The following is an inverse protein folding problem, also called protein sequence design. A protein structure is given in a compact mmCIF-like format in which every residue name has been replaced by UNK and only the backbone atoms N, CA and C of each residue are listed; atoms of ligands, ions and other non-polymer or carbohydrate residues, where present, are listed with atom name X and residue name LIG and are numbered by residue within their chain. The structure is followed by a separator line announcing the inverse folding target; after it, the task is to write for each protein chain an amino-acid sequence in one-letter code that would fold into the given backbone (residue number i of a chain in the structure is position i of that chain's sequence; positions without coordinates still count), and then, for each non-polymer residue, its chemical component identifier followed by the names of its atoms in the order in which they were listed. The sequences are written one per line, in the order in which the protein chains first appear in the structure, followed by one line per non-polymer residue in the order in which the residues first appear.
data_IF_824886715636
#
_entry.id   IF_824886715636
#
_cell.length_a   1.000
_cell.length_b   1.000
_cell.length_c   1.000
_cell.angle_alpha   90.00
_cell.angle_beta   90.00
_cell.angle_gamma   90.00
#
_symmetry.space_group_name_H-M   'P 1'
#
loop_
_entity.id
_entity.type
_entity.pdbx_description
1 polymer ?
#
# COMPACT_ATOMS: atom_id res chain seq x y z
N UNK A 1 -14.50 22.20 -24.09
CA UNK A 1 -14.03 20.87 -23.88
C UNK A 1 -12.99 21.32 -22.88
N UNK A 2 -12.57 21.01 -21.70
CA UNK A 2 -10.89 21.22 -21.40
C UNK A 2 -10.08 20.53 -21.67
N UNK A 3 -8.65 20.86 -21.89
CA UNK A 3 -8.06 19.45 -22.67
C UNK A 3 -7.42 18.70 -21.67
N UNK A 4 -6.80 17.49 -22.10
CA UNK A 4 -5.99 16.99 -20.86
C UNK A 4 -4.64 17.58 -20.58
N UNK A 5 -4.52 17.62 -19.11
CA UNK A 5 -3.34 17.77 -18.72
C UNK A 5 -1.95 16.94 -19.08
N UNK A 6 -2.70 15.18 -18.98
CA UNK A 6 -1.81 14.64 -19.34
C UNK A 6 -2.44 13.60 -20.00
N UNK A 7 -2.11 13.03 -21.16
CA UNK A 7 -2.52 11.98 -21.96
C UNK A 7 -1.77 10.93 -22.31
N UNK A 8 -2.59 9.81 -22.01
CA UNK A 8 -1.40 8.21 -22.35
C UNK A 8 -2.11 7.68 -23.49
N UNK A 9 -1.66 7.14 -24.52
CA UNK A 9 -2.23 7.00 -25.82
C UNK A 9 -1.53 5.53 -26.42
N UNK A 10 -2.18 4.43 -25.81
CA UNK A 10 -1.82 2.97 -26.45
C UNK A 10 -0.22 2.61 -26.10
N UNK A 11 -0.47 2.60 -25.24
CA UNK A 11 0.91 2.65 -24.04
C UNK A 11 1.19 1.18 -23.56
N UNK A 12 2.12 0.63 -23.76
CA UNK A 12 2.26 -1.28 -23.46
C UNK A 12 3.18 -0.87 -22.93
N UNK A 13 3.92 -2.43 -22.05
CA UNK A 13 5.16 -2.70 -21.40
C UNK A 13 4.89 -4.24 -21.29
N UNK A 14 6.14 -4.89 -21.03
CA UNK A 14 6.50 -6.09 -21.15
C UNK A 14 7.70 -6.40 -20.34
N UNK A 15 7.49 -7.22 -19.38
CA UNK A 15 9.04 -7.52 -18.94
C UNK A 15 8.96 -8.97 -19.38
N UNK A 16 9.54 -9.77 -19.59
CA UNK A 16 10.68 -10.59 -19.91
C UNK A 16 9.23 -11.77 -20.40
N UNK A 17 8.80 -12.45 -19.97
CA UNK A 17 7.28 -13.29 -20.19
C UNK A 17 6.38 -12.86 -20.26
N UNK A 18 6.17 -11.79 -19.29
CA UNK A 18 4.46 -10.83 -18.78
C UNK A 18 4.49 -9.71 -19.54
N UNK A 19 3.55 -9.94 -20.13
CA UNK A 19 2.99 -7.92 -20.82
C UNK A 19 1.84 -7.61 -19.60
N UNK A 20 2.94 -6.59 -19.27
CA UNK A 20 1.96 -5.88 -17.67
C UNK A 20 1.43 -4.71 -18.24
N UNK A 21 1.58 -4.22 -19.48
CA UNK A 21 0.77 -3.23 -19.85
C UNK A 21 0.56 -3.50 -21.36
N UNK A 22 -1.03 -3.76 -22.16
CA UNK A 22 -1.04 -3.86 -23.44
C UNK A 22 -2.18 -2.65 -23.95
N UNK A 23 -1.81 -1.61 -24.79
CA UNK A 23 -2.39 -1.09 -25.61
C UNK A 23 -3.13 -0.29 -24.29
N UNK A 24 -2.89 0.65 -23.15
CA UNK A 24 -3.69 1.20 -22.48
C UNK A 24 -3.37 2.79 -22.49
N UNK A 25 -4.64 3.39 -22.61
CA UNK A 25 -4.54 4.80 -22.89
C UNK A 25 -5.88 5.62 -21.68
N UNK A 26 -5.22 6.62 -21.66
CA UNK A 26 -5.81 7.69 -20.18
C UNK A 26 -5.60 8.69 -20.31
N UNK A 27 -6.72 9.48 -20.27
CA UNK A 27 -6.71 11.25 -20.16
C UNK A 27 -7.18 11.84 -18.73
N UNK A 28 -6.09 12.89 -18.52
CA UNK A 28 -6.41 13.27 -16.74
C UNK A 28 -6.22 14.32 -17.38
N UNK A 29 -7.97 15.25 -16.39
CA UNK A 29 -7.98 17.15 -17.37
C UNK A 29 -7.74 17.54 -15.53
N UNK A 30 -7.73 18.53 -15.70
CA UNK A 30 -7.25 19.99 -14.63
C UNK A 30 -8.75 19.72 -13.90
N UNK A 31 -8.14 19.99 -12.44
CA UNK A 31 -9.40 20.07 -10.97
C UNK A 31 -10.43 18.72 -11.24
N UNK A 32 -9.78 17.38 -11.80
CA UNK A 32 -10.45 16.26 -11.87
C UNK A 32 -9.52 15.16 -11.24
N UNK A 33 -10.54 14.46 -10.47
CA UNK A 33 -10.25 13.03 -9.33
C UNK A 33 -10.06 11.97 -10.21
N UNK A 34 -9.49 11.60 -10.88
CA UNK A 34 -9.87 10.05 -11.70
C UNK A 34 -9.36 9.24 -11.12
N UNK A 35 -10.31 8.26 -10.78
CA UNK A 35 -9.81 6.73 -10.13
C UNK A 35 -8.98 5.45 -11.35
N UNK A 36 -8.44 4.79 -11.11
CA UNK A 36 -7.23 3.80 -11.12
C UNK A 36 -7.51 2.48 -11.07
N UNK A 37 -9.01 1.86 -11.26
CA UNK A 37 -9.48 0.66 -10.05
C UNK A 37 -8.52 -0.73 -10.91
N UNK A 38 -8.67 -1.55 -10.40
CA UNK A 38 -8.47 -3.31 -10.92
C UNK A 38 -7.80 -4.15 -9.99
N UNK A 39 -7.96 -5.26 -10.27
CA UNK A 39 -6.90 -6.57 -9.72
C UNK A 39 -5.53 -6.36 -9.16
N UNK A 40 -4.92 -6.68 -8.41
CA UNK A 40 -3.30 -7.30 -8.15
C UNK A 40 -3.33 -7.69 -9.24
N UNK A 41 -1.59 -6.62 -10.17
CA UNK A 41 -1.57 -7.50 -11.16
C UNK A 41 -1.85 -6.98 -12.57
N UNK A 42 -2.68 -6.36 -12.07
CA UNK A 42 -3.61 -5.83 -13.71
C UNK A 42 -2.91 -4.42 -14.47
N UNK A 43 -1.78 -4.34 -14.05
CA UNK A 43 -0.86 -2.89 -14.38
C UNK A 43 -0.67 -1.82 -13.47
N UNK A 44 -1.62 -1.21 -13.00
CA UNK A 44 -1.68 -0.02 -12.36
C UNK A 44 -0.34 0.24 -11.57
N UNK A 45 0.54 -0.32 -11.32
CA UNK A 45 1.90 0.00 -10.68
C UNK A 45 3.21 0.22 -11.94
N UNK A 46 2.90 -0.60 -13.22
CA UNK A 46 3.48 -0.28 -13.70
C UNK A 46 3.33 0.83 -14.54
N UNK A 47 1.54 1.42 -15.07
CA UNK A 47 1.13 2.45 -15.32
C UNK A 47 1.56 4.43 -14.75
N UNK A 48 1.51 3.80 -13.38
CA UNK A 48 2.69 4.49 -12.41
C UNK A 48 4.18 5.06 -12.78
N UNK A 49 4.75 3.99 -12.91
CA UNK A 49 6.13 3.95 -13.02
C UNK A 49 6.25 4.42 -14.02
N UNK A 50 5.60 4.73 -15.27
CA UNK A 50 6.19 5.04 -16.78
C UNK A 50 5.08 6.68 -16.67
N UNK A 51 4.35 6.55 -15.93
CA UNK A 51 4.17 8.09 -16.08
C UNK A 51 4.65 9.03 -14.94
N UNK A 52 5.54 8.57 -13.84
CA UNK A 52 6.96 9.44 -12.91
C UNK A 52 8.22 8.87 -13.68
N UNK A 53 8.11 8.52 -14.56
CA UNK A 53 9.57 8.11 -15.58
C UNK A 53 10.59 7.05 -14.66
N UNK A 54 10.13 6.67 -14.12
CA UNK A 54 10.69 5.15 -13.15
C UNK A 54 10.77 4.20 -14.16
N UNK A 55 10.03 3.86 -15.13
CA UNK A 55 9.62 3.05 -16.56
C UNK A 55 9.60 3.51 -17.79
N UNK A 56 10.09 3.10 -18.50
CA UNK A 56 10.07 3.35 -19.78
C UNK A 56 8.85 2.47 -20.65
N UNK A 57 7.98 2.82 -21.37
CA UNK A 57 6.85 2.18 -21.78
C UNK A 57 7.99 1.23 -23.24
N UNK A 58 7.33 0.52 -23.72
CA UNK A 58 8.12 -0.07 -24.67
C UNK A 58 7.31 0.66 -26.34
N UNK A 59 5.60 0.56 -26.19
CA UNK A 59 4.90 1.38 -27.30
C UNK A 59 4.46 2.53 -26.41
N UNK A 60 3.50 3.34 -27.10
CA UNK A 60 2.74 4.56 -27.16
C UNK A 60 3.49 5.62 -26.72
N UNK A 61 2.29 6.51 -26.53
CA UNK A 61 2.97 8.20 -26.22
C UNK A 61 2.60 8.48 -25.35
N UNK A 62 3.04 9.61 -24.95
CA UNK A 62 2.39 10.37 -23.14
C UNK A 62 2.35 11.77 -23.85
N UNK A 63 1.24 12.43 -23.64
CA UNK A 63 1.16 14.00 -24.36
C UNK A 63 0.77 14.58 -22.98
N UNK A 64 1.97 15.79 -22.41
CA UNK A 64 1.43 17.16 -21.67
C UNK A 64 0.95 18.55 -22.21
N UNK A 65 -0.01 18.52 -21.58
CA UNK A 65 -1.11 19.00 -22.55
C UNK A 65 -0.88 19.32 -23.53
N UNK A 66 -0.70 18.49 -24.17
CA UNK A 66 -1.14 18.29 -25.96
C UNK A 66 0.02 17.89 -26.72
N UNK A 67 1.05 18.27 -25.71
CA UNK A 67 2.61 17.79 -26.45
C UNK A 67 3.23 16.83 -26.08
N UNK A 68 3.35 16.12 -27.32
CA UNK A 68 4.75 15.22 -27.20
C UNK A 68 5.44 15.02 -26.44
N UNK A 69 5.71 14.06 -25.37
CA UNK A 69 6.70 14.40 -23.74
C UNK A 69 7.04 12.95 -23.69
N UNK A 70 8.67 12.85 -23.73
CA UNK A 70 9.29 11.65 -23.04
C UNK A 70 9.64 12.20 -21.58
N UNK A 71 9.47 11.51 -20.48
CA UNK A 71 9.37 11.09 -18.82
C UNK A 71 10.65 10.26 -18.81
N UNK A 72 11.77 10.75 -18.96
CA UNK A 72 12.95 9.74 -18.84
C UNK A 72 13.27 9.30 -17.50
N UNK A 73 12.96 10.18 -16.63
CA UNK A 73 13.23 9.77 -15.20
C UNK A 73 12.14 10.51 -14.00
N UNK A 74 12.45 10.21 -13.20
CA UNK A 74 11.54 10.46 -11.99
C UNK A 74 11.63 12.38 -11.57
N UNK A 75 12.43 12.95 -11.71
CA UNK A 75 13.62 14.06 -11.95
C UNK A 75 12.52 15.36 -13.21
N UNK A 76 13.01 14.28 -14.22
CA UNK A 76 12.03 15.25 -15.51
C UNK A 76 10.53 14.80 -15.26
N UNK A 77 9.87 14.22 -14.31
CA UNK A 77 8.51 13.88 -14.50
C UNK A 77 7.73 15.26 -13.56
N UNK A 78 9.22 15.48 -12.50
CA UNK A 78 8.79 16.48 -11.38
C UNK A 78 8.79 17.96 -12.09
N UNK A 79 9.61 18.10 -13.16
CA UNK A 79 9.94 19.14 -13.81
C UNK A 79 8.61 19.52 -14.66
N UNK A 80 8.40 18.61 -14.89
CA UNK A 80 6.90 18.58 -16.00
C UNK A 80 5.81 19.21 -14.52
N UNK A 81 5.63 18.67 -13.49
CA UNK A 81 5.02 18.60 -12.65
C UNK A 81 3.58 17.73 -12.32
N UNK A 82 4.52 16.68 -12.56
CA UNK A 82 3.87 15.35 -11.98
C UNK A 82 4.52 15.10 -10.78
N UNK A 83 3.58 14.24 -10.29
CA UNK A 83 4.28 13.70 -8.57
C UNK A 83 3.34 12.73 -8.42
N UNK A 84 4.37 11.35 -7.73
CA UNK A 84 3.12 10.50 -6.99
C UNK A 84 3.66 10.34 -5.46
N UNK A 85 2.37 10.33 -4.85
CA UNK A 85 2.70 9.90 -3.26
C UNK A 85 2.04 8.21 -3.42
N UNK A 86 3.04 7.55 -2.47
CA UNK A 86 3.29 6.02 -2.76
C UNK A 86 2.59 5.47 -1.58
N UNK A 87 2.65 4.25 -1.07
CA UNK A 87 1.77 4.00 -0.09
C UNK A 87 2.45 3.97 1.29
N UNK A 88 3.85 3.49 0.93
CA UNK A 88 4.86 4.34 1.80
C UNK A 88 5.20 5.55 1.97
N UNK A 89 5.36 6.92 2.49
CA UNK A 89 5.89 7.88 2.35
C UNK A 89 7.44 8.06 2.32
N UNK A 90 7.70 8.18 0.80
CA UNK A 90 9.04 8.56 0.90
C UNK A 90 9.50 9.86 1.12
N UNK A 91 9.77 10.14 2.80
CA UNK A 91 10.58 11.09 3.59
C UNK A 91 11.92 10.79 4.40
N UNK A 92 12.24 12.13 4.06
CA UNK A 92 13.71 11.43 5.53
C UNK A 92 13.35 12.16 7.08
N UNK A 93 12.82 11.03 8.21
CA UNK A 93 12.73 10.90 9.10
C UNK A 93 13.27 11.89 9.97
N UNK A 94 14.47 11.73 9.91
CA UNK A 94 15.18 12.70 10.68
C UNK A 94 15.24 14.12 10.39
N UNK A 95 14.77 14.75 9.07
CA UNK A 95 15.04 15.62 8.51
C UNK A 95 13.41 16.51 9.77
N UNK A 96 13.11 18.14 9.33
CA UNK A 96 11.81 18.66 10.07
C UNK A 96 11.45 18.63 8.85
N UNK A 97 9.45 18.67 9.06
CA UNK A 97 8.87 19.09 8.15
C UNK A 97 8.98 19.84 7.08
N UNK A 98 9.69 21.19 7.14
CA UNK A 98 10.04 22.50 6.17
C UNK A 98 10.92 21.29 5.21
N UNK A 99 12.14 21.29 5.98
CA UNK A 99 13.23 20.41 5.06
C UNK A 99 12.77 19.61 4.22
N UNK A 100 11.91 18.62 4.62
CA UNK A 100 11.21 17.58 3.77
C UNK A 100 10.72 18.16 2.20
N UNK A 101 10.03 19.16 2.88
CA UNK A 101 9.26 20.22 1.95
C UNK A 101 10.21 20.52 0.93
N UNK A 102 11.26 20.92 1.08
CA UNK A 102 12.02 21.76 -0.10
C UNK A 102 13.32 21.19 -0.13
N UNK A 103 13.97 19.75 0.43
CA UNK A 103 14.94 18.99 0.32
C UNK A 103 15.01 18.91 -1.16
N UNK A 104 13.97 19.08 -2.38
CA UNK A 104 14.31 18.61 -3.73
C UNK A 104 14.37 19.89 -4.40
N UNK A 105 14.19 21.03 -4.21
CA UNK A 105 14.27 22.47 -4.89
C UNK A 105 16.16 22.94 -4.49
N UNK A 106 16.06 22.35 -6.20
CA UNK A 106 17.65 22.86 -6.69
C UNK A 106 18.15 24.68 -6.68
N UNK A 107 17.08 25.52 -6.95
CA UNK A 107 17.17 26.90 -6.80
C UNK A 107 17.24 27.36 -5.44
N UNK A 108 17.48 27.09 -4.31
CA UNK A 108 17.80 27.92 -3.46
C UNK A 108 18.83 28.61 -2.98
N UNK A 109 19.31 28.46 -4.14
CA UNK A 109 21.29 29.47 -3.73
C UNK A 109 21.86 28.27 -2.47
N UNK A 110 23.22 28.57 -2.44
CA UNK A 110 24.01 28.31 -1.98
C UNK A 110 23.86 28.58 -0.11
N UNK A 111 23.25 29.47 0.09
CA UNK A 111 23.39 29.77 1.94
C UNK A 111 21.63 29.79 1.72
N UNK A 112 21.36 28.20 2.87
CA UNK A 112 19.73 28.50 3.18
C UNK A 112 19.25 29.31 4.10
N UNK A 113 18.07 30.02 3.54
CA UNK A 113 17.30 31.32 4.37
C UNK A 113 16.29 30.82 4.99
N UNK A 114 16.59 30.06 6.11
CA UNK A 114 15.75 29.20 7.27
C UNK A 114 14.41 29.77 7.90
N UNK A 115 14.37 30.92 7.86
CA UNK A 115 13.03 31.61 8.50
C UNK A 115 11.73 31.72 6.96
N UNK A 116 12.62 32.15 5.95
CA UNK A 116 11.62 32.15 4.39
C UNK A 116 11.48 30.89 4.45
N UNK A 117 12.05 29.74 4.44
CA UNK A 117 11.73 28.36 4.35
C UNK A 117 10.99 27.94 5.42
N UNK A 118 11.13 28.31 6.72
CA UNK A 118 9.92 27.68 7.42
C UNK A 118 8.45 28.79 7.03
N UNK A 119 8.54 29.31 6.42
CA UNK A 119 7.09 30.52 6.72
C UNK A 119 6.72 30.09 5.30
N UNK A 120 7.42 29.77 4.10
CA UNK A 120 6.78 29.08 3.18
C UNK A 120 6.08 27.52 3.12
N UNK A 121 6.67 26.91 3.81
CA UNK A 121 5.94 25.56 4.72
C UNK A 121 5.03 25.35 5.07
N UNK A 122 4.86 26.99 5.74
CA UNK A 122 4.04 27.23 7.24
C UNK A 122 2.98 27.57 6.34
N UNK A 123 2.73 28.30 5.21
CA UNK A 123 1.98 28.89 4.36
C UNK A 123 1.05 27.49 3.31
N UNK A 124 2.38 26.69 2.68
CA UNK A 124 1.89 25.57 2.12
C UNK A 124 0.97 24.77 2.79
N UNK A 125 1.22 24.38 4.24
CA UNK A 125 0.60 23.05 5.48
C UNK A 125 -1.04 24.23 5.26
N UNK A 126 -0.87 25.65 6.03
CA UNK A 126 -2.08 26.25 5.72
C UNK A 126 -3.07 25.88 4.71
N UNK A 127 -2.49 26.63 3.36
CA UNK A 127 -3.32 26.52 2.20
C UNK A 127 -4.51 25.12 1.83
N UNK A 128 -3.52 23.96 2.65
CA UNK A 128 -3.62 22.34 2.60
C UNK A 128 -4.80 22.32 3.90
N UNK A 129 -5.23 23.05 4.84
CA UNK A 129 -5.66 22.74 5.99
C UNK A 129 -4.93 21.92 7.06
N UNK A 130 -4.22 21.84 6.46
CA UNK A 130 -3.04 21.04 7.95
C UNK A 130 -1.95 22.11 8.78
N UNK A 131 -2.61 21.02 9.97
CA UNK A 131 -1.99 21.87 10.95
C UNK A 131 -0.83 21.13 11.79
N UNK A 132 0.64 21.52 11.31
CA UNK A 132 1.39 20.90 11.78
C UNK A 132 2.57 22.00 11.70
N UNK A 133 3.54 21.39 12.78
CA UNK A 133 4.24 22.32 13.17
C UNK A 133 5.74 22.07 12.12
N UNK A 134 6.31 23.08 11.61
CA UNK A 134 6.97 23.08 10.45
C UNK A 134 8.60 22.68 10.67
N UNK A 135 9.14 22.51 12.25
CA UNK A 135 9.93 22.34 12.52
C UNK A 135 10.09 20.62 13.35
N UNK A 136 9.04 20.20 13.37
CA UNK A 136 8.83 18.86 14.08
C UNK A 136 9.80 18.07 13.24
N UNK A 137 10.03 16.69 13.91
CA UNK A 137 10.84 16.18 13.17
C UNK A 137 10.12 15.10 12.51
N UNK A 138 10.22 15.04 11.40
CA UNK A 138 8.92 13.57 10.86
C UNK A 138 9.05 12.28 11.32
N UNK A 139 10.01 11.44 11.89
CA UNK A 139 9.83 10.49 13.13
C UNK A 139 9.15 10.68 14.09
N UNK A 140 8.58 11.72 14.29
CA UNK A 140 7.65 12.05 15.21
C UNK A 140 6.23 11.90 14.98
N UNK A 141 5.83 12.24 13.65
CA UNK A 141 4.84 12.34 12.86
C UNK A 141 3.95 11.13 13.26
N UNK A 142 2.49 11.19 12.91
CA UNK A 142 2.06 9.90 12.22
C UNK A 142 1.74 10.13 10.97
N UNK A 143 1.70 8.56 10.28
CA UNK A 143 1.79 8.30 8.81
C UNK A 143 1.06 9.72 7.70
N UNK A 144 -0.25 9.59 8.70
CA UNK A 144 -1.10 10.67 7.88
C UNK A 144 -0.75 12.34 7.63
N UNK A 145 -0.24 12.73 8.57
CA UNK A 145 1.09 13.69 9.23
C UNK A 145 2.24 14.21 7.96
N UNK A 146 2.40 12.59 8.01
CA UNK A 146 3.51 12.80 6.69
C UNK A 146 3.52 12.97 4.97
N UNK A 147 2.26 12.11 5.00
CA UNK A 147 1.78 11.63 4.03
C UNK A 147 1.34 13.20 3.38
N UNK A 148 0.60 14.28 4.23
CA UNK A 148 0.27 15.46 4.29
C UNK A 148 1.71 16.49 4.00
N UNK A 149 2.67 16.26 4.71
CA UNK A 149 3.99 16.49 4.21
C UNK A 149 4.67 16.01 3.04
N UNK A 150 4.33 14.49 2.82
CA UNK A 150 5.02 14.68 0.89
C UNK A 150 3.79 15.36 0.01
N UNK A 151 2.81 15.84 0.24
CA UNK A 151 1.76 16.04 -0.56
C UNK A 151 2.25 18.22 -0.32
N UNK A 152 2.64 18.35 0.39
CA UNK A 152 2.97 19.63 0.99
C UNK A 152 3.99 20.08 -0.10
N UNK A 153 5.10 18.84 -0.32
CA UNK A 153 6.27 18.79 -1.06
C UNK A 153 6.21 18.92 -2.64
N UNK A 154 4.92 18.41 -3.27
CA UNK A 154 4.31 17.93 -4.75
C UNK A 154 4.15 19.66 -4.68
N UNK A 155 3.43 19.87 -3.97
CA UNK A 155 2.83 21.45 -4.48
C UNK A 155 3.95 22.21 -4.28
N UNK A 156 4.81 22.42 -3.60
CA UNK A 156 5.91 23.49 -3.52
C UNK A 156 6.83 23.37 -4.94
N UNK A 157 6.63 21.82 -5.58
CA UNK A 157 7.00 22.40 -7.10
C UNK A 157 6.41 22.76 -8.46
N UNK A 158 5.15 23.30 -7.98
CA UNK A 158 4.08 23.18 -8.47
C UNK A 158 3.30 22.28 -9.32
N UNK A 159 2.86 21.43 -9.07
CA UNK A 159 2.39 20.31 -8.88
C UNK A 159 1.13 20.26 -10.38
N UNK A 160 0.76 19.87 -11.53
CA UNK A 160 -0.01 19.86 -12.29
C UNK A 160 -1.05 18.05 -12.35
N UNK A 161 0.02 17.06 -12.26
CA UNK A 161 -0.86 16.24 -11.91
C UNK A 161 -0.23 15.16 -10.48
N UNK A 162 -1.36 14.96 -9.92
CA UNK A 162 -0.47 13.95 -8.53
C UNK A 162 -1.38 12.78 -8.58
N UNK A 163 -0.42 11.88 -8.47
CA UNK A 163 -0.90 10.07 -8.64
C UNK A 163 -0.90 9.84 -7.28
N UNK A 164 -1.80 9.26 -6.51
CA UNK A 164 -1.87 8.99 -4.98
C UNK A 164 -1.80 7.51 -5.27
N UNK A 165 -0.85 6.81 -5.06
CA UNK A 165 -0.95 4.86 -4.93
C UNK A 165 -1.26 4.64 -3.50
N UNK A 166 -2.74 3.97 -3.47
CA UNK A 166 -3.46 3.25 -2.46
C UNK A 166 -2.95 4.41 -0.83
N UNK A 167 -2.72 5.69 -1.09
CA UNK A 167 -2.72 6.96 0.13
C UNK A 167 -3.42 6.26 1.57
N UNK A 168 -4.37 5.78 1.28
CA UNK A 168 -5.28 5.38 2.57
C UNK A 168 -4.99 3.89 3.33
N UNK A 169 -4.34 3.07 2.75
CA UNK A 169 -4.03 1.37 3.52
C UNK A 169 -4.08 1.42 4.48
N UNK A 170 -2.95 2.44 5.49
CA UNK A 170 -2.21 2.06 6.53
C UNK A 170 -3.54 3.64 7.50
N UNK A 171 -3.99 4.17 6.89
CA UNK A 171 -4.96 5.30 8.12
C UNK A 171 -6.25 5.00 8.42
N UNK A 172 -6.50 5.34 9.55
CA UNK A 172 -7.51 5.44 10.44
C UNK A 172 -8.73 6.45 9.44
N UNK A 173 -10.30 5.98 9.55
CA UNK A 173 -11.15 6.60 8.75
C UNK A 173 -11.17 8.33 9.51
N UNK A 174 -10.74 8.79 10.46
CA UNK A 174 -10.56 10.36 10.34
C UNK A 174 -9.54 10.40 9.50
N UNK A 175 -8.13 10.49 9.74
CA UNK A 175 -7.09 10.43 8.67
C UNK A 175 -7.58 10.25 7.25
N UNK A 176 -8.10 9.53 6.65
CA UNK A 176 -8.57 9.24 5.58
C UNK A 176 -9.63 10.40 5.30
N UNK A 177 -10.22 10.64 5.98
CA UNK A 177 -11.21 12.02 5.54
C UNK A 177 -10.21 13.35 5.89
N UNK A 178 -9.40 13.87 6.45
CA UNK A 178 -8.62 14.66 6.31
C UNK A 178 -7.76 14.57 5.01
N UNK A 179 -6.86 13.68 4.44
CA UNK A 179 -6.72 13.56 2.77
C UNK A 179 -7.55 13.71 2.14
N UNK A 180 -8.75 13.24 2.05
CA UNK A 180 -10.13 13.70 1.31
C UNK A 180 -10.07 15.00 0.99
N UNK A 181 -10.18 15.82 2.13
CA UNK A 181 -10.20 17.20 2.03
C UNK A 181 -9.13 18.25 1.48
N UNK A 182 -7.92 17.84 1.64
CA UNK A 182 -6.92 18.17 0.97
C UNK A 182 -6.61 17.49 -0.07
N UNK A 183 -7.22 16.54 -0.74
CA UNK A 183 -7.34 16.12 -2.18
C UNK A 183 -8.52 16.66 -2.89
N UNK A 184 -9.75 17.76 -2.68
CA UNK A 184 -10.37 18.40 -2.87
C UNK A 184 -9.90 19.42 -2.87
N UNK A 185 -9.42 20.24 -2.31
CA UNK A 185 -8.60 21.36 -2.08
C UNK A 185 -7.98 21.22 -3.36
N UNK A 186 -7.42 20.57 -3.71
CA UNK A 186 -6.11 20.39 -4.54
C UNK A 186 -6.76 20.46 -6.47
N UNK A 187 -7.73 19.77 -6.29
CA UNK A 187 -8.91 19.66 -7.33
C UNK A 187 -9.51 20.99 -7.60
N UNK A 188 -9.70 21.75 -6.51
CA UNK A 188 -10.52 22.97 -7.05
C UNK A 188 -9.25 23.81 -7.41
N UNK A 189 -8.18 23.82 -6.81
CA UNK A 189 -7.07 24.19 -7.50
C UNK A 189 -6.37 23.81 -8.95
N UNK A 190 -7.03 23.29 -9.63
CA UNK A 190 -6.78 22.98 -11.09
C UNK A 190 -6.26 21.67 -10.97
N UNK A 191 -5.23 21.00 -9.94
CA UNK A 191 -4.79 19.93 -9.75
C UNK A 191 -5.28 18.90 -10.56
N UNK A 192 -5.27 17.72 -11.53
CA UNK A 192 -5.08 16.40 -11.87
C UNK A 192 -4.93 15.36 -11.05
N UNK A 193 -5.59 15.19 -10.38
CA UNK A 193 -5.17 13.57 -9.59
C UNK A 193 -5.82 12.51 -10.11
N UNK A 194 -4.96 11.64 -10.24
CA UNK A 194 -4.80 10.11 -10.52
C UNK A 194 -4.95 9.35 -9.04
N UNK A 195 -6.04 8.64 -8.34
CA UNK A 195 -6.40 8.06 -7.61
C UNK A 195 -6.50 6.96 -7.92
N UNK A 196 -5.66 6.22 -6.79
CA UNK A 196 -5.43 4.81 -6.93
C UNK A 196 -5.86 4.16 -5.92
N UNK A 197 -6.89 3.01 -5.79
CA UNK A 197 -7.55 2.13 -4.79
C UNK A 197 -8.21 0.97 -4.40
N UNK A 198 -7.86 -0.34 -3.71
CA UNK A 198 -8.87 -1.09 -4.01
C UNK A 198 -9.73 -0.89 -3.78
N UNK A 199 -10.03 0.02 -2.39
CA UNK A 199 -11.41 0.57 -1.66
C UNK A 199 -12.53 1.11 -2.14
N UNK A 200 -13.04 0.35 -3.08
CA UNK A 200 -13.93 0.87 -3.84
C UNK A 200 -14.73 1.88 -3.25
N UNK A 201 -15.26 2.04 -1.70
CA UNK A 201 -15.89 2.73 -1.07
C UNK A 201 -15.04 4.23 -0.97
N UNK A 202 -13.84 4.26 -0.94
CA UNK A 202 -12.87 5.40 -1.46
C UNK A 202 -13.14 6.17 -2.68
N UNK A 203 -12.99 5.22 -3.52
CA UNK A 203 -13.55 5.61 -4.89
C UNK A 203 -14.72 6.25 -5.20
N UNK A 204 -15.80 5.29 -4.43
CA UNK A 204 -17.12 6.22 -4.66
C UNK A 204 -17.54 7.22 -3.98
N UNK A 205 -16.53 7.58 -3.10
CA UNK A 205 -16.59 9.20 -2.15
C UNK A 205 -15.81 9.92 -2.89
N UNK A 206 -15.06 10.21 -3.69
CA UNK A 206 -13.61 11.13 -4.12
C UNK A 206 -13.59 11.32 -5.67
N UNK A 207 -13.84 10.08 -6.39
CA UNK A 207 -14.02 10.19 -7.76
C UNK A 207 -14.81 10.81 -8.81
N UNK A 208 -14.65 11.14 -9.33
CA UNK A 208 -15.13 11.71 -10.80
C UNK A 208 -15.37 10.96 -11.98
N UNK A 209 -14.37 10.76 -12.31
CA UNK A 209 -14.60 10.13 -13.55
C UNK A 209 -13.81 8.39 -12.68
N UNK A 210 -13.79 7.51 -13.50
CA UNK A 210 -12.71 6.26 -12.93
C UNK A 210 -12.34 4.90 -14.44
N UNK A 211 -10.86 4.96 -14.75
CA UNK A 211 -10.74 3.47 -15.50
C UNK A 211 -10.76 2.03 -14.75
N UNK A 212 -11.31 1.42 -15.32
CA UNK A 212 -10.88 -0.02 -15.30
C UNK A 212 -9.75 -0.76 -16.03
N UNK A 213 -8.19 -1.06 -15.01
CA UNK A 213 -7.57 -1.99 -15.82
C UNK A 213 -7.76 -3.34 -15.36
N UNK A 214 -7.28 -4.50 -16.28
CA UNK A 214 -7.84 -5.62 -15.57
C UNK A 214 -6.67 -6.68 -16.81
N UNK A 215 -5.71 -7.40 -16.15
CA UNK A 215 -4.69 -8.14 -17.06
C UNK A 215 -3.80 -7.75 -17.95
N UNK A 216 -3.25 -5.91 -17.49
CA UNK A 216 -2.70 -5.32 -18.60
C UNK A 216 -3.39 -4.30 -19.57
N UNK A 217 -4.60 -4.68 -19.68
CA UNK A 217 -5.93 -4.07 -20.69
C UNK A 217 -6.64 -2.75 -20.21
N UNK A 218 -6.82 -2.05 -20.97
CA UNK A 218 -7.59 -1.30 -20.27
C UNK A 218 -9.27 -1.46 -20.64
N UNK A 219 -10.11 -1.67 -19.90
CA UNK A 219 -11.77 -2.18 -19.84
C UNK A 219 -13.05 -1.01 -20.15
N UNK A 220 -12.21 -0.32 -19.43
CA UNK A 220 -13.78 0.94 -19.74
C UNK A 220 -12.70 2.65 -18.88
N UNK A 221 -13.77 3.37 -19.45
CA UNK A 221 -13.44 4.87 -18.91
C UNK A 221 -14.29 5.39 -18.66
N UNK A 222 -15.38 5.47 -17.38
CA UNK A 222 -16.78 5.92 -17.03
C UNK A 222 -16.99 7.26 -15.94
N UNK A 223 -17.68 8.45 -16.25
CA UNK A 223 -18.15 9.29 -15.07
C UNK A 223 -18.47 8.02 -13.92
N UNK A 224 -18.22 8.69 -12.68
CA UNK A 224 -18.40 7.55 -11.79
C UNK A 224 -19.97 7.48 -11.19
N UNK A 225 -20.40 8.46 -11.82
CA UNK A 225 -22.30 9.05 -11.87
C UNK A 225 -22.81 7.78 -12.61
N UNK A 226 -22.16 6.96 -13.44
CA UNK A 226 -22.75 6.24 -14.16
C UNK A 226 -22.38 4.65 -13.94
N UNK A 227 -21.68 4.59 -13.19
CA UNK A 227 -20.91 3.27 -12.33
C UNK A 227 -21.85 2.71 -11.39
N UNK A 228 -22.21 1.41 -11.22
CA UNK A 228 -22.58 0.73 -9.46
C UNK A 228 -21.35 -0.02 -8.82
N UNK A 229 -21.59 0.10 -8.07
CA UNK A 229 -20.40 -0.93 -7.33
C UNK A 229 -20.16 -2.28 -8.01
N UNK A 230 -21.65 -2.98 -7.86
CA UNK A 230 -21.98 -4.44 -8.87
C UNK A 230 -21.08 -4.05 -10.55
N UNK A 231 -21.48 -3.48 -11.10
CA UNK A 231 -20.98 -3.47 -12.32
C UNK A 231 -19.41 -3.30 -11.90
N UNK A 232 -19.07 -2.17 -11.50
CA UNK A 232 -17.06 -2.07 -11.42
C UNK A 232 -16.86 -3.43 -10.95
N UNK A 233 -16.88 -3.83 -10.22
CA UNK A 233 -16.57 -5.54 -9.41
C UNK A 233 -16.71 -6.04 -10.63
N UNK A 234 -17.64 -6.30 -11.42
CA UNK A 234 -17.68 -7.18 -12.94
C UNK A 234 -16.64 -6.98 -14.05
N UNK A 235 -16.30 -5.26 -13.96
CA UNK A 235 -15.46 -5.57 -14.82
C UNK A 235 -13.95 -5.38 -14.29
N UNK A 236 -13.59 -5.36 -13.38
CA UNK A 236 -12.65 -5.33 -12.28
C UNK A 236 -12.36 -6.99 -12.45
N UNK A 237 -13.16 -8.01 -12.26
CA UNK A 237 -13.00 -9.47 -11.96
C UNK A 237 -13.24 -10.43 -13.21
N UNK A 238 -14.41 -9.90 -13.86
CA UNK A 238 -14.47 -10.14 -15.48
C UNK A 238 -14.98 -11.46 -15.37
N UNK A 239 -15.73 -11.48 -14.08
CA UNK A 239 -17.15 -13.19 -14.37
C UNK A 239 -17.83 -12.37 -13.24
N UNK A 240 -18.90 -13.37 -13.06
CA UNK A 240 -20.47 -12.59 -12.12
C UNK A 240 -20.09 -12.96 -10.45
N UNK A 241 -20.48 -11.95 -9.38
CA UNK A 241 -20.12 -11.98 -7.98
C UNK A 241 -20.82 -13.49 -7.33
N UNK A 242 -21.70 -14.30 -8.17
CA UNK A 242 -22.40 -15.21 -7.93
C UNK A 242 -21.40 -16.57 -7.58
N UNK A 243 -20.17 -16.02 -8.28
CA UNK A 243 -19.35 -17.57 -8.03
C UNK A 243 -18.61 -17.15 -7.09
N UNK A 244 -18.12 -16.39 -6.57
CA UNK A 244 -17.41 -15.85 -5.03
C UNK A 244 -17.95 -16.76 -3.66
N UNK A 245 -19.64 -16.64 -3.88
CA UNK A 245 -19.50 -17.15 -2.36
C UNK A 245 -20.18 -18.77 -2.38
N UNK A 246 -19.35 -19.69 -2.47
CA UNK A 246 -20.24 -20.83 -2.19
C UNK A 246 -20.23 -20.60 -0.99
N UNK A 247 -21.83 -20.56 -0.48
CA UNK A 247 -22.44 -21.00 0.66
C UNK A 247 -21.89 -22.08 1.49
N UNK A 248 -20.95 -21.73 2.72
CA UNK A 248 -20.31 -22.61 3.21
C UNK A 248 -21.54 -22.98 3.85
N UNK A 249 -21.98 -24.53 3.81
CA UNK A 249 -22.60 -25.56 4.85
C UNK A 249 -21.50 -24.99 6.14
N UNK A 250 -22.69 -24.60 7.68
CA UNK A 250 -21.83 -24.87 8.92
C UNK A 250 -21.55 -26.20 9.11
N UNK A 251 -20.22 -26.48 9.13
CA UNK A 251 -19.52 -27.76 9.61
C UNK A 251 -19.74 -27.60 11.01
N UNK A 252 -20.47 -28.63 11.67
CA UNK A 252 -19.85 -29.00 13.47
C UNK A 252 -18.61 -28.53 13.69
N UNK A 253 -18.39 -27.80 15.11
CA UNK A 253 -17.43 -27.36 15.09
C UNK A 253 -16.37 -28.75 15.38
N UNK A 254 -15.56 -28.41 15.11
CA UNK A 254 -14.59 -30.01 15.65
C UNK A 254 -14.00 -29.80 16.92
N UNK A 255 -12.54 -30.77 17.50
CA UNK A 255 -12.25 -30.48 19.13
C UNK A 255 -11.08 -29.26 18.51
N UNK A 256 -11.21 -28.50 19.92
CA UNK A 256 -10.19 -27.19 20.25
C UNK A 256 -8.96 -27.98 20.23
N UNK A 257 -8.37 -27.11 19.08
CA UNK A 257 -6.90 -26.69 19.04
C UNK A 257 -6.41 -26.01 19.52
N UNK A 258 -7.23 -24.51 20.13
CA UNK A 258 -6.04 -24.12 20.88
C UNK A 258 -7.33 -23.22 21.70
N UNK A 259 -6.66 -22.79 23.14
CA UNK A 259 -7.65 -22.48 23.95
C UNK A 259 -6.51 -21.24 24.56
N UNK A 260 -7.45 -19.73 24.48
CA UNK A 260 -6.12 -18.65 25.00
C UNK A 260 -6.95 -18.46 26.04
N UNK A 261 -6.78 -18.05 27.63
CA UNK A 261 -7.43 -17.70 28.76
C UNK A 261 -6.72 -16.43 28.86
N UNK A 262 -7.59 -15.29 29.20
CA UNK A 262 -6.78 -13.82 30.04
C UNK A 262 -5.41 -13.91 29.67
N UNK A 263 -4.86 -13.55 28.16
CA UNK A 263 -4.22 -13.26 27.88
C UNK A 263 -3.64 -11.84 27.45
N UNK A 264 -2.25 -11.37 28.32
CA UNK A 264 -2.31 -9.98 28.81
C UNK A 264 -0.58 -9.42 28.16
N UNK A 265 -0.74 -8.46 28.20
CA UNK A 265 0.42 -7.90 27.53
C UNK A 265 0.70 -6.67 27.74
N UNK A 266 1.23 -6.13 29.07
CA UNK A 266 0.79 -4.29 29.32
C UNK A 266 1.89 -3.67 28.77
N UNK A 267 1.84 -2.64 27.81
CA UNK A 267 0.39 -1.50 28.34
C UNK A 267 -0.16 -2.13 26.47
N UNK A 268 -0.17 -3.24 25.70
CA UNK A 268 -0.65 -3.73 24.22
C UNK A 268 -2.07 -3.66 24.77
N UNK A 269 -2.34 -5.33 25.17
CA UNK A 269 -3.32 -5.63 25.48
C UNK A 269 -3.76 -6.66 26.71
N UNK A 270 -5.24 -6.89 27.29
CA UNK A 270 -5.33 -6.84 28.45
C UNK A 270 -6.71 -7.96 28.21
N UNK A 271 -6.55 -9.41 29.01
CA UNK A 271 -7.66 -9.58 28.60
C UNK A 271 -8.49 -10.94 27.90
N UNK A 272 -7.33 -11.32 27.25
CA UNK A 272 -7.46 -11.45 25.85
C UNK A 272 -8.18 -13.19 25.59
N UNK A 273 -9.66 -13.43 25.64
CA UNK A 273 -10.18 -14.82 25.37
C UNK A 273 -11.00 -15.41 24.38
N UNK A 274 -10.08 -16.63 23.70
CA UNK A 274 -10.76 -17.02 22.71
C UNK A 274 -10.54 -18.52 22.60
N UNK A 275 -11.33 -19.41 21.56
CA UNK A 275 -10.89 -21.08 21.28
C UNK A 275 -10.97 -21.16 19.89
N UNK A 276 -10.48 -21.60 19.28
CA UNK A 276 -10.12 -22.19 18.06
C UNK A 276 -10.23 -23.75 17.51
N UNK A 277 -11.40 -24.05 16.59
CA UNK A 277 -11.47 -25.55 16.57
C UNK A 277 -10.86 -26.42 15.32
N UNK A 278 -10.88 -27.59 15.31
CA UNK A 278 -10.07 -27.86 14.05
C UNK A 278 -11.10 -27.82 12.84
N UNK A 279 -10.47 -26.92 11.72
CA UNK A 279 -11.35 -26.81 10.47
C UNK A 279 -11.74 -25.36 10.97
N UNK A 280 -11.65 -24.87 11.25
CA UNK A 280 -12.68 -23.11 12.40
C UNK A 280 -11.39 -22.74 11.32
N UNK A 281 -11.96 -21.47 10.89
CA UNK A 281 -11.92 -19.79 10.37
C UNK A 281 -12.53 -19.63 11.60
N UNK A 282 -11.21 -18.63 12.46
CA UNK A 282 -11.67 -17.61 13.45
C UNK A 282 -11.12 -16.11 12.79
N UNK A 283 -12.04 -15.36 12.91
CA UNK A 283 -11.85 -13.93 12.53
C UNK A 283 -11.86 -12.82 13.13
N UNK A 284 -10.68 -12.18 13.61
CA UNK A 284 -10.59 -11.09 14.52
C UNK A 284 -10.65 -9.91 13.76
N UNK A 285 -11.73 -8.87 14.50
CA UNK A 285 -12.11 -8.29 13.62
C UNK A 285 -11.77 -6.78 14.67
N UNK A 286 -11.70 -5.54 14.39
CA UNK A 286 -11.06 -4.70 15.60
C UNK A 286 -10.79 -3.20 14.32
N UNK A 287 -11.00 -1.72 14.22
CA UNK A 287 -10.21 -1.13 14.14
C UNK A 287 -8.98 -0.96 14.10
N UNK A 288 -7.95 -0.23 13.51
CA UNK A 288 -6.72 0.28 13.44
C UNK A 288 -6.25 0.72 14.35
N UNK A 289 -5.27 0.05 15.02
CA UNK A 289 -4.40 0.51 16.57
C UNK A 289 -5.56 -0.36 18.01
N UNK A 290 -6.47 -1.38 16.96
CA UNK A 290 -7.35 -2.30 18.24
C UNK A 290 -6.67 -3.32 18.57
N UNK A 291 -4.98 -3.31 17.92
CA UNK A 291 -4.05 -4.24 18.78
C UNK A 291 -3.97 -5.89 18.09
N UNK A 292 -4.80 -6.36 17.39
CA UNK A 292 -4.83 -7.57 16.78
C UNK A 292 -4.21 -8.34 16.47
N UNK A 293 -2.75 -7.32 15.57
CA UNK A 293 -1.69 -7.81 15.32
C UNK A 293 -0.66 -8.48 16.23
N UNK A 294 -0.77 -7.40 17.30
CA UNK A 294 -0.01 -7.78 18.55
C UNK A 294 -0.06 -8.77 19.39
N UNK A 295 -1.69 -9.37 19.52
CA UNK A 295 -2.21 -10.72 19.88
C UNK A 295 -1.68 -12.18 18.48
N UNK A 296 -1.41 -11.65 17.53
CA UNK A 296 -1.15 -12.60 16.50
C UNK A 296 0.74 -13.34 16.64
N UNK A 297 1.24 -11.79 17.10
CA UNK A 297 2.71 -11.38 17.13
C UNK A 297 2.87 -12.31 18.69
N UNK A 298 2.36 -12.32 19.69
CA UNK A 298 2.32 -12.39 20.65
C UNK A 298 2.50 -14.13 20.71
N UNK A 299 1.12 -14.70 20.16
CA UNK A 299 0.82 -16.48 20.25
C UNK A 299 1.82 -16.75 19.09
N UNK A 300 2.68 -15.92 18.38
CA UNK A 300 3.49 -16.67 18.01
C UNK A 300 5.16 -16.66 18.19
N UNK A 301 5.31 -15.86 19.56
CA UNK A 301 6.39 -15.78 20.20
C UNK A 301 7.27 -14.46 19.89
N UNK A 302 7.24 -13.90 19.19
CA UNK A 302 7.92 -12.56 18.71
C UNK A 302 7.51 -11.77 19.93
N UNK A 303 6.30 -11.69 20.57
CA UNK A 303 6.37 -10.62 21.79
C UNK A 303 5.49 -11.37 22.77
N UNK A 304 6.38 -12.15 23.45
CA UNK A 304 6.10 -12.81 24.63
C UNK A 304 4.69 -12.35 25.54
N UNK A 305 4.00 -13.07 26.14
CA UNK A 305 3.30 -12.22 26.86
C UNK A 305 3.27 -12.08 28.97
N UNK A 306 2.76 -11.12 29.19
CA UNK A 306 3.27 -11.04 30.49
C UNK A 306 2.54 -12.19 31.57
N UNK A 307 0.82 -12.22 30.88
CA UNK A 307 0.23 -13.10 31.64
C UNK A 307 -0.65 -13.97 31.00
N UNK A 308 -1.25 -14.92 31.30
CA UNK A 308 -2.35 -16.14 31.05
C UNK A 308 -1.99 -17.11 30.43
N UNK A 309 -2.68 -17.77 30.05
CA UNK A 309 -2.61 -19.64 29.71
C UNK A 309 -3.25 -19.65 28.31
N UNK A 310 -1.92 -20.35 27.54
CA UNK A 310 -2.00 -20.76 26.13
C UNK A 310 -2.17 -22.48 26.15
N UNK A 311 -2.94 -23.28 25.31
CA UNK A 311 -3.08 -24.24 25.74
C UNK A 311 -3.43 -24.64 24.03
N UNK A 312 -2.75 -25.80 23.22
CA UNK A 312 -2.76 -26.80 22.56
C UNK A 312 -2.91 -28.10 22.66
N UNK A 313 -4.14 -28.10 21.95
CA UNK A 313 -5.12 -29.87 21.79
C UNK A 313 -4.79 -29.85 23.21
N UNK A 314 -5.39 -29.34 24.46
CA UNK A 314 -5.69 -29.07 25.73
C UNK A 314 -4.56 -28.58 26.74
N UNK A 315 -3.63 -29.20 26.16
CA UNK A 315 -1.90 -29.21 27.25
C UNK A 315 -1.48 -27.68 27.06
N UNK A 316 -1.05 -26.93 28.41
CA UNK A 316 -0.62 -25.87 28.57
C UNK A 316 0.46 -25.55 27.70
N UNK A 317 0.40 -24.46 27.14
CA UNK A 317 2.58 -24.48 26.50
C UNK A 317 2.83 -22.70 26.92
N UNK A 318 3.70 -22.92 26.79
CA UNK A 318 4.72 -21.88 26.67
C UNK A 318 5.39 -21.58 25.43
N UNK A 319 5.00 -20.47 24.66
CA UNK A 319 5.43 -19.75 23.29
C UNK A 319 6.18 -18.69 23.79
N UNK A 320 7.81 -18.26 24.39
CA UNK A 320 8.58 -17.84 23.75
C UNK A 320 9.50 -17.02 23.22
N UNK A 321 9.33 -17.66 21.49
CA UNK A 321 9.97 -17.83 20.14
C UNK A 321 9.17 -18.41 19.32
N UNK A 322 9.33 -17.70 17.92
CA UNK A 322 8.95 -18.44 16.98
C UNK A 322 9.42 -19.88 16.36
N UNK A 323 10.69 -20.23 16.85
CA UNK A 323 11.27 -21.57 17.05
C UNK A 323 9.91 -22.58 17.58
N UNK A 324 9.65 -22.36 19.37
CA UNK A 324 8.46 -23.07 20.09
C UNK A 324 7.66 -23.45 19.17
N UNK A 325 6.58 -21.76 18.46
CA UNK A 325 5.54 -21.97 18.10
C UNK A 325 5.25 -22.81 16.82
N UNK A 326 6.74 -22.60 16.28
CA UNK A 326 6.40 -23.82 14.81
C UNK A 326 6.61 -25.44 15.59
N UNK A 327 7.45 -25.76 16.71
CA UNK A 327 7.51 -26.97 17.17
C UNK A 327 5.82 -27.42 17.26
N UNK A 328 5.21 -26.06 17.53
CA UNK A 328 3.71 -26.97 18.25
C UNK A 328 2.39 -26.80 17.34
N UNK A 329 3.61 -26.50 16.34
CA UNK A 329 2.17 -26.70 15.02
C UNK A 329 1.46 -25.05 14.39
N UNK A 330 2.50 -24.05 15.14
CA UNK A 330 1.72 -22.69 14.84
C UNK A 330 2.50 -21.98 13.73
N UNK A 331 1.89 -21.62 13.22
CA UNK A 331 2.48 -21.02 11.65
C UNK A 331 2.00 -19.09 11.84
N UNK A 332 2.99 -18.35 11.62
CA UNK A 332 2.18 -16.89 11.44
C UNK A 332 2.48 -16.31 9.94
N UNK A 333 1.85 -15.97 8.99
CA UNK A 333 1.71 -15.01 8.20
C UNK A 333 1.63 -13.20 8.43
N UNK A 334 3.27 -12.59 8.16
CA UNK A 334 2.83 -11.80 8.42
C UNK A 334 2.23 -10.56 7.59
N UNK A 335 1.85 -9.26 8.06
CA UNK A 335 1.05 -8.29 7.20
C UNK A 335 2.21 -7.60 6.45
N UNK A 336 3.26 -7.28 7.28
CA UNK A 336 4.66 -6.82 6.99
C UNK A 336 5.88 -7.95 6.39
N UNK A 337 5.84 -8.13 4.91
CA UNK A 337 6.52 -8.40 4.12
C UNK A 337 7.81 -8.36 3.96
N UNK A 338 7.95 -7.21 4.04
CA UNK A 338 9.27 -6.54 4.24
C UNK A 338 10.70 -6.77 5.46
N UNK A 339 10.06 -6.69 6.53
CA UNK A 339 10.37 -6.59 7.90
C UNK A 339 10.31 -7.96 8.57
N UNK A 340 9.06 -8.78 8.35
CA UNK A 340 9.24 -9.77 9.07
C UNK A 340 8.61 -11.08 8.43
N UNK A 341 8.83 -10.88 7.20
CA UNK A 341 7.60 -11.92 6.15
C UNK A 341 9.02 -12.51 5.03
N UNK A 342 9.40 -11.79 4.41
CA UNK A 342 10.57 -12.48 3.65
C UNK A 342 11.71 -11.67 3.64
N UNK A 343 13.15 -12.72 3.23
CA UNK A 343 14.10 -12.40 3.15
C UNK A 343 14.32 -11.60 1.44
N UNK A 344 14.06 -10.37 1.40
CA UNK A 344 13.54 -9.86 0.15
C UNK A 344 15.02 -9.82 -1.11
N UNK A 345 15.90 -10.31 -0.75
CA UNK A 345 17.19 -10.34 -1.65
C UNK A 345 17.74 -11.52 -1.75
N UNK A 346 16.97 -12.85 -1.05
CA UNK A 346 16.77 -14.10 -1.70
C UNK A 346 15.55 -14.64 -2.13
N UNK A 347 16.68 -15.97 -3.15
CA UNK A 347 15.15 -16.34 -3.79
C UNK A 347 13.80 -17.21 -3.60
N UNK A 348 13.08 -17.01 -4.25
CA UNK A 348 11.37 -17.60 -3.60
C UNK A 348 11.85 -19.12 -2.80
N UNK A 349 12.60 -20.49 -3.50
CA UNK A 349 13.30 -21.52 -2.84
C UNK A 349 13.78 -21.36 -1.21
N UNK A 350 14.64 -20.16 -1.40
CA UNK A 350 14.98 -19.96 0.05
C UNK A 350 14.22 -19.25 0.98
N UNK A 351 12.93 -18.15 0.28
CA UNK A 351 11.98 -17.99 1.57
C UNK A 351 11.07 -19.20 1.79
N UNK A 352 10.81 -20.16 0.90
CA UNK A 352 9.92 -21.56 1.17
C UNK A 352 10.72 -22.32 2.46
N UNK A 353 11.88 -22.76 2.22
CA UNK A 353 12.46 -23.42 2.65
C UNK A 353 13.12 -23.10 4.50
N UNK A 354 13.19 -21.90 4.22
CA UNK A 354 14.16 -21.20 5.11
C UNK A 354 13.34 -21.42 6.38
N UNK A 355 12.49 -21.27 6.76
CA UNK A 355 11.66 -21.98 8.16
C UNK A 355 11.83 -23.04 8.46
N UNK A 356 12.49 -24.16 7.83
CA UNK A 356 12.96 -25.78 7.91
C UNK A 356 13.95 -26.00 6.85
N UNK A 357 14.85 -25.23 7.15
CA UNK A 357 15.94 -25.24 6.35
C UNK A 357 16.88 -26.55 7.25
N UNK A 358 16.53 -26.65 8.56
CA UNK A 358 17.46 -28.59 9.00
C UNK A 358 17.02 -29.40 8.28
N UNK A 359 15.57 -29.55 7.75
CA UNK A 359 15.52 -30.69 6.99
C UNK A 359 16.34 -31.23 5.51
N UNK A 360 16.91 -29.89 5.38
CA UNK A 360 17.89 -30.13 3.69
C UNK A 360 19.29 -29.93 3.79
N UNK A 361 19.44 -30.00 4.93
CA UNK A 361 21.15 -30.07 6.13
C UNK A 361 21.36 -31.63 5.81
N UNK A 362 22.64 -31.41 5.14
CA UNK A 362 23.41 -32.85 5.01
C UNK A 362 24.24 -33.26 6.29
N UNK A 363 24.81 -34.54 6.15
CA UNK A 363 25.65 -34.83 7.54
C UNK A 363 26.62 -33.80 7.71
N UNK A 364 27.46 -32.80 6.97
CA UNK A 364 28.25 -31.79 7.03
C UNK A 364 27.64 -30.47 7.36
N UNK A 365 26.24 -30.26 6.96
CA UNK A 365 25.46 -29.38 7.50
C UNK A 365 25.24 -28.24 6.00
N UNK A 366 26.21 -28.85 5.08
CA UNK A 366 25.81 -28.59 3.47
C UNK A 366 24.48 -28.71 3.10
N UNK A 367 23.80 -27.58 2.90
CA UNK A 367 22.64 -27.46 2.34
C UNK A 367 22.54 -28.29 0.72
N UNK A 368 21.69 -29.51 1.14
CA UNK A 368 21.29 -30.44 0.23
C UNK A 368 20.25 -29.45 -1.39
N UNK A 369 20.44 -29.32 -1.99
CA UNK A 369 20.41 -27.95 -3.25
C UNK A 369 19.13 -28.63 -3.97
N UNK A 370 19.36 -29.97 -4.07
CA UNK A 370 18.40 -30.46 -4.88
C UNK A 370 17.06 -31.39 -4.12
N UNK A 371 17.23 -31.11 -3.25
CA UNK A 371 16.03 -31.37 -2.49
C UNK A 371 15.42 -30.13 -1.30
N UNK A 372 15.62 -29.17 -1.85
CA UNK A 372 15.03 -28.08 -1.31
C UNK A 372 14.81 -27.45 -2.18
N UNK A 373 14.94 -27.84 -3.76
CA UNK A 373 14.57 -27.09 -4.85
C UNK A 373 13.17 -28.22 -5.31
N UNK A 374 13.58 -29.47 -4.93
CA UNK A 374 11.94 -30.04 -5.14
C UNK A 374 10.89 -29.81 -4.25
N UNK A 375 11.32 -29.60 -2.91
CA UNK A 375 10.16 -28.99 -1.88
C UNK A 375 9.72 -27.36 -2.44
N UNK A 376 10.43 -27.06 -3.10
CA UNK A 376 10.00 -25.27 -3.45
C UNK A 376 9.00 -25.62 -4.84
N UNK A 377 8.84 -26.58 -5.59
CA UNK A 377 7.91 -26.58 -6.41
C UNK A 377 7.01 -28.18 -6.09
#
# INVERSE_FOLDING_TARGET
MNEPVLEVQNVSKRFDMTQALDDVSLKLFPGQIHALVGENGAGKSTLIKILTGVQQADQGELLLSGNLTKIENAQKAQTYGIAAIYQEPMVFPDLDVAENIFISHKDRGFFVRWDQMYNEAKIILENLGVNIDVRATLSGLTLAAQQSVEIAKAISLNVKVLIMDEPTASLSNHEVNQLFRVARNLKENNVAILFISHRLDEVFEIADTLTVLRDGQHISTNPLSKVTKESLIKEMVGREINQFYSTRKVKKLGKSVLSVKKLSKEPIFDGIEFELHQGEVLGFAGLVGSRRTDVGLALFGINPVDSGTIEIDKKPVIIDSPQQAQKLGVAYLSEDRRQLGLAMPMSITTNITLPSLKKYLGKLGIINRSEENKSAY
#
